data_IF_270951670652
#
_entry.id   IF_270951670652
#
_cell.length_a   1.000
_cell.length_b   1.000
_cell.length_c   1.000
_cell.angle_alpha   90.00
_cell.angle_beta   90.00
_cell.angle_gamma   90.00
#
_symmetry.space_group_name_H-M   'P 1'
#
loop_
_entity.id
_entity.type
_entity.pdbx_description
1 polymer ?
#
# COMPACT_ATOMS: atom_id res chain seq x y z
N UNK A 1 23.56 -5.85 -15.61
CA UNK A 1 23.84 -5.88 -14.30
C UNK A 1 22.43 -5.66 -13.30
N UNK A 2 22.22 -6.98 -12.80
CA UNK A 2 21.11 -6.30 -11.99
C UNK A 2 21.78 -6.26 -10.65
N UNK A 3 21.87 -4.80 -10.61
CA UNK A 3 21.82 -4.31 -9.19
C UNK A 3 21.24 -4.59 -8.49
N UNK A 4 21.79 -5.48 -7.35
CA UNK A 4 20.61 -5.62 -6.27
C UNK A 4 20.92 -4.79 -5.20
N UNK A 5 19.53 -4.03 -5.40
CA UNK A 5 19.46 -2.53 -4.58
C UNK A 5 19.16 -3.06 -3.32
N UNK A 6 20.11 -2.90 -2.01
CA UNK A 6 20.42 -3.14 -0.87
C UNK A 6 19.44 -2.37 -0.24
N UNK A 7 18.60 -1.65 -0.19
CA UNK A 7 17.62 -0.73 0.08
C UNK A 7 16.42 -0.40 -0.68
N UNK A 8 15.77 -1.82 -0.04
CA UNK A 8 14.59 -1.62 -1.24
C UNK A 8 13.22 -0.36 -0.34
N UNK A 9 12.76 0.38 -1.24
CA UNK A 9 11.73 1.52 -0.71
C UNK A 9 10.33 0.74 -0.77
N UNK A 10 10.04 0.33 0.02
CA UNK A 10 8.62 0.29 0.07
C UNK A 10 7.45 1.21 0.39
N UNK A 11 6.83 1.03 -0.70
CA UNK A 11 5.29 2.02 -0.11
C UNK A 11 4.41 1.46 0.48
N UNK A 12 3.75 1.95 1.18
CA UNK A 12 2.41 1.05 1.69
C UNK A 12 1.29 2.48 1.95
N UNK A 13 -0.26 2.05 1.55
CA UNK A 13 -1.00 2.45 1.52
C UNK A 13 -1.99 1.80 2.61
N UNK A 14 -2.38 2.54 3.48
CA UNK A 14 -3.30 2.01 4.92
C UNK A 14 -4.41 2.71 4.22
N UNK A 15 -5.48 1.67 4.11
CA UNK A 15 -6.88 2.50 3.45
C UNK A 15 -7.76 2.03 4.41
N UNK A 16 -8.95 2.97 4.75
CA UNK A 16 -10.18 2.67 5.76
C UNK A 16 -11.17 3.35 4.56
N UNK A 17 -12.83 2.87 5.22
CA UNK A 17 -13.50 4.10 5.11
C UNK A 17 -14.13 4.68 6.21
N UNK A 18 -14.61 5.68 6.18
CA UNK A 18 -14.74 6.77 7.73
C UNK A 18 -16.01 5.83 8.23
N UNK A 19 -15.89 5.63 9.06
CA UNK A 19 -17.17 4.90 10.05
C UNK A 19 -18.20 5.27 9.33
N UNK A 20 -19.79 4.61 9.71
CA UNK A 20 -20.75 4.36 8.44
C UNK A 20 -21.67 5.98 9.04
N UNK A 21 -21.28 6.73 8.09
CA UNK A 21 -22.61 7.75 8.28
C UNK A 21 -24.13 7.39 7.67
N UNK A 22 -24.51 7.73 8.75
CA UNK A 22 -25.90 7.02 8.61
C UNK A 22 -26.58 8.02 7.31
N UNK A 23 -26.35 8.65 6.77
CA UNK A 23 -26.85 9.58 5.34
C UNK A 23 -26.04 9.23 4.46
N UNK A 24 -25.58 8.69 4.69
CA UNK A 24 -24.50 7.51 2.90
C UNK A 24 -24.36 6.31 2.87
N UNK A 25 -25.24 5.68 1.89
CA UNK A 25 -25.41 4.32 1.75
C UNK A 25 -23.63 3.62 1.72
N UNK A 26 -23.86 2.59 2.22
CA UNK A 26 -22.22 1.95 2.19
C UNK A 26 -21.63 1.60 0.84
N UNK A 27 -22.64 1.29 -0.18
CA UNK A 27 -21.78 1.19 -1.35
C UNK A 27 -21.22 2.39 -1.84
N UNK A 28 -21.44 3.79 -1.41
CA UNK A 28 -21.11 5.24 -2.23
C UNK A 28 -20.10 5.79 -0.80
N UNK A 29 -19.44 4.87 -0.19
CA UNK A 29 -18.68 5.08 0.83
C UNK A 29 -17.84 5.08 0.17
N UNK A 30 -17.11 6.14 -0.42
CA UNK A 30 -14.91 6.34 -0.89
C UNK A 30 -14.32 5.80 0.06
N UNK A 31 -13.46 5.42 -0.34
CA UNK A 31 -12.08 5.15 0.71
C UNK A 31 -11.21 6.07 0.46
N UNK A 32 -10.49 5.91 1.48
CA UNK A 32 -9.28 7.04 2.31
C UNK A 32 -8.25 6.28 2.46
N UNK A 33 -6.87 6.85 1.98
CA UNK A 33 -5.88 6.42 2.44
C UNK A 33 -4.93 7.25 3.39
N UNK A 34 -4.20 6.39 3.98
CA UNK A 34 -2.68 6.95 4.30
C UNK A 34 -1.78 6.47 3.76
N UNK A 35 -0.62 6.93 3.44
CA UNK A 35 0.48 6.49 2.91
C UNK A 35 1.95 6.94 3.50
N UNK A 36 2.65 5.48 3.32
CA UNK A 36 3.76 5.78 4.21
C UNK A 36 4.49 4.95 3.87
N UNK A 37 6.03 5.56 3.56
CA UNK A 37 7.88 4.77 3.03
C UNK A 37 8.00 4.33 4.24
N UNK A 38 8.83 3.30 3.69
CA UNK A 38 9.13 2.37 4.42
C UNK A 38 10.70 2.19 3.77
N UNK A 39 12.23 2.17 4.67
CA UNK A 39 13.18 2.21 4.14
C UNK A 39 13.89 1.22 5.12
N UNK A 40 15.41 0.48 4.71
CA UNK A 40 15.49 -0.05 5.77
C UNK A 40 15.29 -0.83 5.87
N UNK A 41 13.91 -1.86 5.81
CA UNK A 41 13.53 -3.17 6.17
C UNK A 41 13.38 -4.12 5.00
N UNK A 42 12.89 -5.20 5.60
CA UNK A 42 12.84 -6.75 4.23
C UNK A 42 11.43 -6.64 3.93
N UNK A 43 11.16 -6.97 3.02
CA UNK A 43 9.61 -7.69 2.67
C UNK A 43 9.06 -7.70 3.88
N UNK A 44 9.30 -8.95 4.63
CA UNK A 44 8.40 -9.65 5.74
C UNK A 44 8.15 -8.57 6.51
N UNK A 45 9.20 -7.66 7.36
CA UNK A 45 9.15 -6.44 8.28
C UNK A 45 8.19 -5.14 7.70
N UNK A 46 7.91 -5.01 6.55
CA UNK A 46 7.00 -3.78 5.92
C UNK A 46 5.53 -4.57 5.74
N UNK A 47 5.98 -6.14 5.47
CA UNK A 47 4.25 -6.42 5.82
C UNK A 47 3.63 -6.46 7.20
N UNK A 48 4.79 -7.06 7.78
CA UNK A 48 4.51 -6.89 9.29
C UNK A 48 3.60 -5.77 9.88
N UNK A 49 4.63 -4.38 9.73
CA UNK A 49 4.34 -3.31 9.70
C UNK A 49 3.11 -2.58 9.45
N UNK A 50 2.76 -2.95 7.93
CA UNK A 50 1.38 -2.77 7.47
C UNK A 50 0.32 -3.36 7.83
N UNK A 51 0.59 -4.61 8.51
CA UNK A 51 -0.91 -5.45 8.94
C UNK A 51 -0.91 -5.16 11.04
N UNK A 52 0.35 -4.52 11.33
CA UNK A 52 0.19 -3.80 12.94
C UNK A 52 -0.67 -2.16 12.77
N UNK A 53 -0.26 -1.92 11.36
CA UNK A 53 -0.88 -0.38 11.55
C UNK A 53 -2.28 -0.24 11.41
N UNK A 54 -2.98 -1.37 10.59
CA UNK A 54 -4.18 -1.72 10.01
C UNK A 54 -5.00 -1.06 11.22
N UNK A 55 -5.94 0.03 10.26
CA UNK A 55 -7.49 -0.28 11.56
C UNK A 55 -8.24 -1.12 11.02
N UNK A 56 -8.72 -1.85 12.02
CA UNK A 56 -9.65 -2.80 12.69
C UNK A 56 -10.84 -3.90 11.66
N UNK A 57 -11.11 -2.59 10.50
CA UNK A 57 -11.85 -2.77 9.15
C UNK A 57 -11.00 -2.45 7.75
N UNK A 58 -9.71 -1.72 8.24
CA UNK A 58 -8.84 -1.42 7.13
C UNK A 58 -8.30 -2.34 6.07
N UNK A 59 -7.76 -1.78 4.98
CA UNK A 59 -7.32 -2.59 4.07
C UNK A 59 -5.88 -1.96 4.06
N UNK A 60 -5.28 -2.64 3.57
CA UNK A 60 -3.57 -2.32 2.97
C UNK A 60 -3.24 -2.66 1.41
N UNK A 61 -2.45 -1.90 0.78
CA UNK A 61 -1.76 -2.02 -0.16
C UNK A 61 -0.14 -1.37 0.49
N UNK A 62 0.77 -3.13 -0.23
CA UNK A 62 1.93 -2.67 0.03
C UNK A 62 2.61 -2.43 -1.74
N UNK A 63 3.60 -1.49 -1.65
CA UNK A 63 4.41 -1.87 -3.31
C UNK A 63 5.94 -1.72 -2.55
N UNK A 64 6.81 -2.22 -3.66
CA UNK A 64 8.49 -2.44 -3.68
C UNK A 64 8.26 -1.16 -4.95
N UNK A 65 8.97 -0.27 -4.49
CA UNK A 65 9.71 0.82 -5.56
C UNK A 65 11.15 0.35 -5.65
N UNK A 66 11.40 0.56 -6.67
CA UNK A 66 12.65 0.51 -7.83
C UNK A 66 12.77 1.02 -8.58
N UNK A 67 14.00 1.63 -9.06
CA UNK A 67 14.19 2.60 -10.14
C UNK A 67 14.45 1.47 -11.15
N UNK A 68 13.83 1.63 -12.70
CA UNK A 68 14.52 0.93 -13.90
C UNK A 68 15.80 1.25 -14.60
N UNK A 69 16.27 0.48 -15.19
CA UNK A 69 17.63 1.34 -16.40
C UNK A 69 16.96 2.29 -16.83
N UNK A 70 16.77 3.14 -17.03
CA UNK A 70 16.33 4.75 -17.49
C UNK A 70 15.62 5.43 -17.11
N UNK A 71 16.14 5.29 -15.36
CA UNK A 71 15.59 6.40 -14.68
C UNK A 71 14.13 6.24 -14.32
N UNK A 72 13.26 5.79 -14.46
CA UNK A 72 12.22 5.78 -13.95
C UNK A 72 11.58 5.06 -12.79
N UNK A 73 11.12 5.64 -12.19
CA UNK A 73 10.69 5.27 -10.89
C UNK A 73 9.02 3.94 -11.15
N UNK A 74 9.46 3.37 -10.85
CA UNK A 74 8.35 1.45 -10.58
C UNK A 74 8.08 1.19 -9.23
N UNK A 75 6.72 0.96 -9.31
CA UNK A 75 6.45 0.31 -8.26
C UNK A 75 5.83 -0.86 -8.59
N UNK A 76 5.97 -1.93 -7.99
CA UNK A 76 5.39 -2.92 -7.90
C UNK A 76 4.88 -3.60 -6.96
N UNK A 77 2.97 -3.87 -6.89
CA UNK A 77 2.24 -4.29 -5.75
C UNK A 77 2.95 -5.76 -5.44
N UNK A 78 3.30 -5.66 -3.85
CA UNK A 78 4.14 -7.22 -3.31
C UNK A 78 2.76 -7.63 -2.46
N UNK A 79 1.85 -6.85 -1.98
CA UNK A 79 0.84 -7.37 -0.85
C UNK A 79 -0.26 -6.90 -0.49
N UNK A 80 -1.40 -6.89 -0.15
CA UNK A 80 -2.49 -5.97 0.04
C UNK A 80 -3.59 -6.23 -1.17
N UNK A 81 -4.96 -5.54 -1.29
CA UNK A 81 -5.80 -4.78 -2.12
C UNK A 81 -5.97 -3.44 -1.76
N UNK A 82 -5.79 -3.31 -3.15
CA UNK A 82 -6.40 -1.77 -3.43
C UNK A 82 -7.86 -1.62 -3.87
N UNK A 83 -8.51 -1.58 -2.61
CA UNK A 83 -10.23 -1.20 -3.01
C UNK A 83 -10.90 -0.23 -4.19
N UNK A 84 -10.04 0.65 -4.50
CA UNK A 84 -10.30 1.67 -5.41
C UNK A 84 -10.10 1.29 -7.05
N UNK A 85 -9.22 -0.36 -7.33
CA UNK A 85 -9.04 -0.69 -8.17
C UNK A 85 -10.28 -1.61 -9.09
N UNK A 86 -10.98 -1.16 -9.91
CA UNK A 86 -11.98 -2.06 -10.72
C UNK A 86 -10.76 -3.05 -11.19
N UNK A 87 -10.92 -4.44 -11.06
CA UNK A 87 -10.76 -5.48 -11.75
C UNK A 87 -10.85 -5.13 -13.26
N UNK A 88 -10.33 -5.01 -14.09
CA UNK A 88 -11.00 -4.43 -15.79
C UNK A 88 -11.16 -5.81 -16.47
#
# INVERSE_FOLDING_TARGET
>A
MTSEDDHPVFRVYLWSQPFPNVHVPPERVGWWNYSYELTGCDVHQAIAWAQDNLAEAGQYTLYVCYRREGGDLTAIRIAGKDPTQIDA
#
